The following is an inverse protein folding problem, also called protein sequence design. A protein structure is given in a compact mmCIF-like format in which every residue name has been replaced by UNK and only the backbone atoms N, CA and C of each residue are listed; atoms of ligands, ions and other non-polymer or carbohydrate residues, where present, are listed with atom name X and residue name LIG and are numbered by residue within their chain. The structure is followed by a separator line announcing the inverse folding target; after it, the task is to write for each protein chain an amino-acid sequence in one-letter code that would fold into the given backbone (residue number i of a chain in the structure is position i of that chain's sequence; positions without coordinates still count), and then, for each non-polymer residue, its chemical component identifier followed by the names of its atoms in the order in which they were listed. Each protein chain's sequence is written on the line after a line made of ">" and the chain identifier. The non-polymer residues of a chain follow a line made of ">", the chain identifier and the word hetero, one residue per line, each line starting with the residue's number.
data_IF_807709933276
#
_entry.id   IF_807709933276
#
_cell.length_a   1.000
_cell.length_b   1.000
_cell.length_c   1.000
_cell.angle_alpha   90.00
_cell.angle_beta   90.00
_cell.angle_gamma   90.00
#
_symmetry.space_group_name_H-M   'P 1'
#
loop_
_entity.id
_entity.type
_entity.pdbx_description
1 polymer ?
#
# COMPACT_ATOMS: atom_id res chain seq x y z
N UNK A 1 5.25 -22.84 2.85
CA UNK A 1 3.82 -22.44 3.43
C UNK A 1 3.92 -21.63 4.41
N UNK A 2 3.25 -20.74 5.10
CA UNK A 2 2.93 -19.80 5.71
C UNK A 2 1.59 -19.94 6.24
N UNK A 3 1.37 -19.51 7.72
CA UNK A 3 0.59 -19.31 8.85
C UNK A 3 0.54 -18.00 8.88
N UNK A 4 -1.16 -17.58 8.59
CA UNK A 4 -1.23 -16.11 9.32
C UNK A 4 -2.45 -16.10 9.94
N UNK A 5 -2.20 -15.56 11.38
CA UNK A 5 -3.00 -15.82 13.15
C UNK A 5 -3.00 -14.77 13.57
N UNK A 6 -3.70 -14.62 14.48
CA UNK A 6 -4.14 -13.30 15.79
C UNK A 6 -3.36 -14.26 16.85
N UNK A 7 -2.77 -13.07 17.64
CA UNK A 7 -1.58 -14.38 18.84
C UNK A 7 -2.60 -15.20 20.40
N UNK A 8 -4.29 -14.64 19.81
CA UNK A 8 -4.74 -14.83 20.84
C UNK A 8 -5.28 -15.97 20.62
N UNK A 9 -5.17 -17.26 19.41
CA UNK A 9 -5.76 -18.46 18.80
C UNK A 9 -4.58 -19.22 18.54
N UNK A 10 -3.18 -19.02 19.08
CA UNK A 10 -2.13 -20.04 19.08
C UNK A 10 -2.17 -21.09 20.02
N UNK A 11 -2.31 -21.07 20.88
CA UNK A 11 -2.85 -22.65 22.02
C UNK A 11 -3.72 -23.10 21.44
N UNK A 12 -5.38 -22.40 20.80
CA UNK A 12 -6.34 -23.14 20.30
C UNK A 12 -6.74 -23.77 18.95
N UNK A 13 -5.61 -22.91 18.11
CA UNK A 13 -5.40 -23.50 16.59
C UNK A 13 -4.80 -23.78 16.03
N UNK A 14 -3.35 -22.52 16.26
CA UNK A 14 -1.84 -23.40 16.04
C UNK A 14 -1.52 -24.79 15.89
N UNK A 15 -1.42 -24.99 17.56
CA UNK A 15 -1.00 -25.87 18.00
C UNK A 15 -1.63 -27.01 17.58
N UNK A 16 -2.90 -27.13 17.49
CA UNK A 16 -3.84 -28.07 16.62
C UNK A 16 -3.48 -28.49 15.41
N UNK A 17 -3.06 -27.42 14.79
CA UNK A 17 -2.46 -27.89 13.09
C UNK A 17 -1.29 -28.05 13.26
N UNK A 18 -0.34 -28.15 14.17
CA UNK A 18 1.17 -28.71 14.32
C UNK A 18 1.15 -29.86 14.63
N UNK A 19 0.45 -30.41 15.64
CA UNK A 19 0.53 -31.47 15.99
C UNK A 19 -0.27 -32.97 15.12
N UNK A 20 -1.56 -32.07 14.95
CA UNK A 20 -1.96 -33.00 13.81
C UNK A 20 -1.57 -33.62 12.66
N UNK A 21 -0.97 -32.38 11.97
CA UNK A 21 0.14 -32.29 10.70
C UNK A 21 1.23 -33.18 11.37
N UNK A 22 1.58 -33.57 12.26
CA UNK A 22 2.73 -34.45 12.14
C UNK A 22 2.58 -35.45 12.85
N UNK A 23 1.05 -36.00 13.23
CA UNK A 23 0.20 -37.13 13.96
C UNK A 23 0.05 -38.13 12.29
N UNK A 24 -0.05 -36.97 11.87
CA UNK A 24 -0.66 -37.73 10.29
C UNK A 24 0.22 -38.01 9.01
N UNK A 25 1.00 -36.96 8.55
CA UNK A 25 2.13 -36.92 8.19
C UNK A 25 3.46 -37.22 8.38
N UNK A 26 3.40 -36.90 9.34
CA UNK A 26 5.21 -36.96 9.95
C UNK A 26 5.96 -35.75 9.63
N UNK A 27 5.08 -34.54 9.22
CA UNK A 27 5.76 -32.91 8.35
C UNK A 27 4.74 -31.89 9.41
N UNK A 28 5.89 -30.80 9.78
CA UNK A 28 5.42 -29.48 9.56
C UNK A 28 4.37 -28.97 8.83
N UNK A 29 3.12 -28.71 9.46
CA UNK A 29 2.06 -28.33 7.80
C UNK A 29 2.43 -26.71 7.37
N UNK A 30 3.43 -25.97 8.14
CA UNK A 30 4.20 -24.76 7.84
C UNK A 30 5.32 -24.75 8.52
N UNK A 31 6.23 -23.77 7.74
CA UNK A 31 7.46 -23.42 7.95
C UNK A 31 7.52 -21.91 8.92
N UNK A 32 6.33 -21.33 8.56
CA UNK A 32 6.49 -19.95 9.26
C UNK A 32 5.09 -19.75 9.62
N UNK A 33 5.02 -18.96 10.77
CA UNK A 33 3.36 -18.73 11.50
C UNK A 33 4.13 -17.26 11.82
N UNK A 34 3.39 -16.31 10.58
CA UNK A 34 3.12 -14.62 11.07
C UNK A 34 1.80 -14.49 12.11
N UNK A 35 2.22 -13.89 13.09
CA UNK A 35 1.44 -13.51 14.26
C UNK A 35 1.02 -12.04 14.19
N UNK A 36 -0.50 -11.68 13.83
CA UNK A 36 -0.70 -10.11 13.57
C UNK A 36 -1.60 -10.18 15.42
N UNK A 37 -1.06 -8.74 15.62
CA UNK A 37 -2.53 -8.23 16.93
C UNK A 37 -3.86 -8.27 16.20
N UNK A 38 -4.61 -7.84 17.29
CA UNK A 38 -5.89 -7.53 17.53
C UNK A 38 -6.46 -6.23 16.98
N UNK A 39 -7.25 -5.90 16.40
CA UNK A 39 -8.48 -4.80 15.89
C UNK A 39 -9.18 -4.78 17.16
N UNK A 40 -9.26 -3.21 17.80
CA UNK A 40 -9.61 -2.90 19.12
C UNK A 40 -10.70 -1.83 18.66
N UNK A 41 -11.62 -1.49 19.70
CA UNK A 41 -12.69 -0.04 19.31
C UNK A 41 -11.97 1.23 19.76
N UNK A 42 -11.88 1.61 19.55
CA UNK A 42 -11.62 3.06 19.68
C UNK A 42 -10.83 3.70 21.78
N UNK A 43 -11.56 2.74 22.12
CA UNK A 43 -11.18 2.94 24.09
C UNK A 43 -9.83 1.48 23.96
N UNK A 44 -9.53 1.16 22.72
CA UNK A 44 -8.81 -0.20 22.95
C UNK A 44 -8.91 -1.18 23.97
N UNK A 45 -10.47 -1.87 23.83
CA UNK A 45 -11.35 -2.79 24.14
C UNK A 45 -11.16 -3.70 23.56
N UNK A 46 -11.15 -5.36 23.19
CA UNK A 46 -11.34 -5.97 22.65
C UNK A 46 -12.71 -6.38 22.35
N UNK A 47 -12.96 -6.26 21.12
CA UNK A 47 -14.05 -5.97 20.21
C UNK A 47 -14.72 -7.93 20.95
N UNK A 48 -16.81 -7.36 20.89
CA UNK A 48 -17.12 -9.00 21.44
C UNK A 48 -18.87 -8.76 21.44
N UNK A 49 -18.79 -9.39 21.05
CA UNK A 49 -20.97 -9.89 20.24
C UNK A 49 -21.20 -8.99 22.30
N UNK A 50 -20.88 -9.45 23.19
CA UNK A 50 -21.77 -9.00 24.19
C UNK A 50 -21.23 -8.02 24.88
N UNK A 51 -20.49 -7.15 24.49
CA UNK A 51 -20.01 -5.59 24.57
C UNK A 51 -21.01 -4.36 23.61
N UNK A 52 -21.39 -5.24 22.57
CA UNK A 52 -21.86 -4.33 21.36
C UNK A 52 -20.90 -3.38 20.70
N UNK A 53 -19.73 -3.54 20.95
CA UNK A 53 -18.50 -2.75 20.22
C UNK A 53 -17.76 -3.29 19.03
N UNK A 54 -18.33 -4.25 18.47
CA UNK A 54 -18.22 -4.78 17.43
C UNK A 54 -18.18 -3.70 16.25
N UNK A 55 -17.35 -3.60 14.99
CA UNK A 55 -17.48 -2.95 14.15
C UNK A 55 -17.83 -4.11 12.68
N UNK A 56 -18.76 -3.84 12.21
CA UNK A 56 -19.46 -4.52 10.99
C UNK A 56 -18.36 -3.97 9.98
N UNK A 57 -17.46 -5.16 9.30
CA UNK A 57 -16.85 -4.36 7.84
C UNK A 57 -17.36 -4.11 6.87
N UNK A 58 -18.47 -4.77 6.61
CA UNK A 58 -19.51 -4.38 5.55
C UNK A 58 -20.07 -3.10 5.61
N UNK A 59 -20.48 -2.45 6.80
CA UNK A 59 -20.96 -0.98 6.82
C UNK A 59 -20.00 -0.25 6.76
N UNK A 60 -18.82 -0.77 7.12
CA UNK A 60 -17.27 0.13 7.07
C UNK A 60 -17.11 0.37 5.03
N UNK A 61 -17.20 -0.59 4.38
CA UNK A 61 -17.18 -1.00 2.72
C UNK A 61 -17.89 -0.13 2.37
N UNK A 62 -19.26 -0.09 2.88
CA UNK A 62 -20.32 0.75 1.89
C UNK A 62 -20.56 2.22 2.44
N UNK A 63 -19.59 2.53 3.39
CA UNK A 63 -19.61 4.24 3.91
C UNK A 63 -17.93 4.51 2.95
N UNK A 64 -17.21 4.21 3.34
CA UNK A 64 -15.53 4.62 2.42
C UNK A 64 -15.05 3.96 1.71
N UNK A 65 -15.91 2.76 1.23
CA UNK A 65 -14.63 1.70 0.02
C UNK A 65 -14.10 0.37 0.95
N UNK A 66 -13.61 -0.58 0.18
CA UNK A 66 -13.40 -1.91 -0.14
C UNK A 66 -11.63 -1.24 0.52
N UNK A 67 -11.30 -0.71 -0.19
CA UNK A 67 -9.36 -0.36 -0.49
C UNK A 67 -9.51 0.68 0.74
N UNK A 68 -10.53 1.78 1.03
CA UNK A 68 -10.05 2.40 2.22
C UNK A 68 -9.62 1.50 3.96
N UNK A 69 -10.99 0.74 3.73
CA UNK A 69 -10.64 -0.64 5.13
C UNK A 69 -9.03 -1.56 4.90
N UNK A 70 -9.28 -2.20 3.72
CA UNK A 70 -7.84 -2.78 3.43
C UNK A 70 -6.45 -2.17 3.90
N UNK A 71 -6.66 -0.61 3.26
CA UNK A 71 -5.59 0.30 3.60
C UNK A 71 -5.04 0.53 4.87
N UNK A 72 -6.28 0.92 5.77
CA UNK A 72 -6.46 1.10 7.17
C UNK A 72 -6.10 -0.30 8.08
N UNK A 73 -6.28 -1.20 7.45
CA UNK A 73 -6.00 -2.68 8.06
C UNK A 73 -4.17 -2.78 8.36
N UNK A 74 -4.00 -2.66 6.83
CA UNK A 74 -2.29 -3.01 6.80
C UNK A 74 -1.40 -2.12 6.94
N UNK A 75 -1.94 -0.66 7.42
CA UNK A 75 -1.10 0.23 7.17
C UNK A 75 -1.21 0.57 9.12
N UNK A 76 0.46 0.86 9.70
CA UNK A 76 0.43 1.11 10.80
C UNK A 76 0.50 -0.46 11.85
N UNK A 77 0.51 -1.57 11.02
CA UNK A 77 0.13 -2.51 12.05
C UNK A 77 1.86 -3.36 11.81
N UNK A 78 2.11 -3.32 13.30
CA UNK A 78 3.49 -4.20 13.44
C UNK A 78 3.10 -5.48 14.31
N UNK A 79 3.73 -6.74 13.48
CA UNK A 79 3.84 -8.15 13.99
C UNK A 79 3.25 -7.87 15.61
N UNK A 80 2.53 -8.64 15.81
CA UNK A 80 2.11 -8.52 17.52
C UNK A 80 1.29 -7.89 18.15
N UNK A 81 0.75 -6.31 17.46
CA UNK A 81 0.80 -5.23 18.32
C UNK A 81 -0.64 -5.24 18.06
N UNK A 82 -1.64 -4.72 18.61
CA UNK A 82 -3.06 -4.46 18.67
C UNK A 82 -2.97 -3.41 18.29
N UNK A 83 -4.03 -2.89 17.00
CA UNK A 83 -4.53 -1.76 16.33
C UNK A 83 -5.94 -1.00 17.37
N UNK A 84 -5.93 -0.18 17.07
CA UNK A 84 -7.08 0.55 17.25
C UNK A 84 -7.84 1.10 16.41
N UNK A 85 -8.71 0.73 15.97
CA UNK A 85 -10.40 1.15 14.96
C UNK A 85 -10.54 2.39 14.87
N UNK A 86 -10.34 3.57 14.38
CA UNK A 86 -11.10 4.82 13.97
C UNK A 86 -11.31 5.50 12.61
N UNK A 87 -12.55 5.48 12.76
CA UNK A 87 -13.28 5.92 11.43
C UNK A 87 -12.30 7.52 10.65
N UNK A 88 -11.91 8.03 11.50
CA UNK A 88 -10.67 9.02 10.83
C UNK A 88 -9.56 8.31 10.02
N UNK A 89 -9.04 6.97 10.25
CA UNK A 89 -8.37 6.39 9.73
C UNK A 89 -8.97 5.89 7.85
N UNK A 90 -9.87 5.57 8.17
CA UNK A 90 -10.41 5.15 7.33
C UNK A 90 -10.69 6.07 6.56
N UNK A 91 -11.46 7.38 6.39
CA UNK A 91 -11.32 8.48 5.74
C UNK A 91 -10.15 8.90 5.46
N UNK A 92 -8.95 8.83 6.24
CA UNK A 92 -7.60 9.42 5.72
C UNK A 92 -7.19 8.34 4.97
N UNK A 93 -7.36 7.08 4.46
CA UNK A 93 -7.43 5.81 3.97
C UNK A 93 -8.13 5.72 2.09
N UNK A 94 -9.24 6.51 2.58
CA UNK A 94 -9.93 7.00 1.60
C UNK A 94 -9.61 7.82 0.24
N UNK A 95 -9.27 9.11 1.02
CA UNK A 95 -8.63 10.20 0.73
C UNK A 95 -7.32 9.80 -0.33
N UNK A 96 -6.28 9.10 0.47
CA UNK A 96 -4.89 8.59 -0.41
C UNK A 96 -5.60 7.71 -1.63
N UNK A 97 -6.66 6.78 -1.15
CA UNK A 97 -6.94 6.24 -2.52
C UNK A 97 -7.69 7.56 -3.71
N UNK A 98 -8.27 8.49 -3.22
CA UNK A 98 -9.20 9.28 -4.35
C UNK A 98 -7.90 10.11 -4.57
N UNK A 99 -6.64 10.45 -3.85
CA UNK A 99 -4.95 11.07 -4.20
C UNK A 99 -4.76 10.15 -5.66
N UNK A 100 -4.39 9.09 -5.80
CA UNK A 100 -4.11 8.01 -6.25
C UNK A 100 -4.64 8.06 -7.17
N UNK A 101 -6.06 8.10 -7.41
CA UNK A 101 -7.32 7.91 -8.55
C UNK A 101 -7.04 9.62 -8.78
N UNK A 102 -7.02 10.84 -8.58
CA UNK A 102 -7.05 11.81 -9.11
C UNK A 102 -5.30 11.94 -10.41
N UNK A 103 -4.23 11.38 -9.79
CA UNK A 103 -3.23 11.75 -10.05
C UNK A 103 -2.88 10.55 -11.44
N UNK A 104 -3.30 9.18 -11.13
CA UNK A 104 -3.76 8.66 -12.43
C UNK A 104 -4.79 9.37 -13.75
N UNK A 105 -5.99 9.51 -13.38
CA UNK A 105 -6.61 10.40 -14.57
C UNK A 105 -6.28 11.51 -14.57
N UNK A 106 -4.79 12.16 -14.23
CA UNK A 106 -4.41 13.63 -14.58
C UNK A 106 -3.67 12.43 -15.45
N UNK A 107 -2.78 11.97 -15.19
CA UNK A 107 -1.76 11.02 -16.31
C UNK A 107 -2.79 10.30 -17.27
N UNK A 108 -3.57 10.35 -17.67
CA UNK A 108 -4.49 9.69 -18.60
C UNK A 108 -4.81 10.98 -19.70
N UNK A 109 -5.43 11.99 -18.93
CA UNK A 109 -6.52 12.98 -19.82
C UNK A 109 -4.35 13.52 -20.80
N UNK A 110 -3.13 13.50 -19.93
CA UNK A 110 -2.44 14.41 -20.84
C UNK A 110 -1.53 13.31 -21.50
N UNK A 111 -1.83 12.21 -21.30
CA UNK A 111 -1.71 10.97 -22.53
C UNK A 111 -2.51 10.37 -23.78
N UNK A 112 -3.68 10.93 -23.64
CA UNK A 112 -5.25 11.27 -24.66
C UNK A 112 -4.73 11.19 -25.84
N UNK A 113 -4.72 10.61 -27.11
CA UNK A 113 -4.22 11.34 -27.99
C UNK A 113 -3.01 12.03 -28.28
N UNK A 114 -2.11 11.21 -27.30
CA UNK A 114 -0.32 11.40 -27.63
C UNK A 114 0.08 9.99 -27.92
N UNK A 115 1.36 10.09 -28.89
CA UNK A 115 2.25 8.79 -29.37
C UNK A 115 2.94 8.89 -28.30
N UNK A 116 3.50 8.28 -27.24
CA UNK A 116 4.29 8.56 -25.94
C UNK A 116 5.33 7.15 -26.66
N UNK A 117 6.53 7.28 -27.00
CA UNK A 117 7.28 6.82 -27.52
C UNK A 117 8.89 6.79 -26.38
N UNK A 118 9.69 5.79 -26.49
CA UNK A 118 10.57 5.82 -25.25
C UNK A 118 12.15 7.07 -25.57
N UNK A 119 12.11 7.24 -24.71
CA UNK A 119 12.80 9.07 -24.76
C UNK A 119 14.18 8.47 -24.85
N UNK A 120 15.34 9.01 -25.47
CA UNK A 120 16.64 9.07 -25.37
C UNK A 120 17.16 9.47 -24.17
N UNK A 121 18.56 8.56 -23.49
CA UNK A 121 18.98 9.02 -22.03
C UNK A 121 18.92 10.39 -22.02
N UNK A 122 19.39 11.28 -23.73
CA UNK A 122 19.99 12.95 -23.18
C UNK A 122 18.61 13.71 -23.00
N UNK A 123 17.32 13.06 -23.53
CA UNK A 123 15.79 13.89 -23.28
C UNK A 123 15.51 13.66 -21.80
N UNK A 124 16.03 12.96 -20.95
CA UNK A 124 15.52 12.72 -19.62
C UNK A 124 16.15 14.00 -19.06
N UNK A 125 15.54 14.71 -18.23
CA UNK A 125 16.00 15.97 -17.35
C UNK A 125 16.40 15.41 -15.42
N UNK A 126 16.74 16.03 -14.88
CA UNK A 126 17.17 15.85 -13.42
C UNK A 126 15.92 15.26 -12.79
N UNK A 127 14.63 15.75 -12.94
CA UNK A 127 13.69 15.65 -12.87
C UNK A 127 13.18 14.17 -13.10
N UNK A 128 13.12 13.67 -14.00
CA UNK A 128 13.18 12.42 -14.65
C UNK A 128 13.90 11.26 -13.64
N UNK A 129 15.08 11.48 -14.40
CA UNK A 129 16.12 10.81 -13.36
C UNK A 129 15.72 10.31 -12.10
N UNK A 130 15.72 11.21 -11.20
CA UNK A 130 15.87 11.93 -9.74
C UNK A 130 14.15 10.60 -9.29
N UNK A 131 13.02 10.55 -9.93
CA UNK A 131 11.62 10.03 -9.91
C UNK A 131 12.39 8.74 -10.03
N UNK A 132 12.67 8.57 -10.95
CA UNK A 132 13.05 7.01 -11.81
C UNK A 132 14.09 6.22 -10.74
N UNK A 133 14.96 7.11 -10.34
CA UNK A 133 15.84 6.22 -9.29
C UNK A 133 15.16 6.26 -7.63
N UNK A 134 14.47 7.25 -7.18
CA UNK A 134 13.78 6.87 -6.30
C UNK A 134 12.58 5.62 -6.57
N UNK A 135 11.98 5.81 -7.69
CA UNK A 135 10.84 4.25 -7.30
C UNK A 135 11.65 2.88 -7.24
N UNK A 136 12.99 2.81 -8.04
CA UNK A 136 14.05 1.58 -8.05
C UNK A 136 14.26 0.96 -6.93
N UNK A 137 14.95 2.58 -5.88
CA UNK A 137 15.18 2.17 -4.71
C UNK A 137 14.00 1.92 -4.15
N UNK A 138 12.52 2.50 -3.93
CA UNK A 138 11.38 2.40 -3.17
C UNK A 138 11.12 0.47 -3.46
N UNK A 139 11.21 0.03 -5.08
CA UNK A 139 10.88 -1.06 -5.29
C UNK A 139 11.86 -2.23 -4.29
N UNK A 140 12.80 -1.80 -4.20
CA UNK A 140 14.12 -3.44 -3.87
C UNK A 140 13.84 -2.64 -1.81
N UNK A 141 13.62 -1.75 -1.47
CA UNK A 141 13.17 -1.73 -0.03
C UNK A 141 12.08 -2.06 0.29
N UNK A 142 10.53 -2.15 -0.66
CA UNK A 142 9.59 -2.64 -0.48
C UNK A 142 9.71 -4.68 -0.55
N UNK A 143 10.50 -4.66 -1.69
CA UNK A 143 10.98 -6.23 -1.49
C UNK A 143 11.08 -7.03 -0.14
N UNK A 144 12.63 -6.14 0.03
CA UNK A 144 12.95 -6.21 1.09
C UNK A 144 12.22 -6.10 2.35
N UNK A 145 11.52 -6.07 2.48
CA UNK A 145 9.89 -5.32 3.97
C UNK A 145 9.44 -6.75 3.76
N UNK A 146 8.76 -6.94 2.42
CA UNK A 146 7.76 -8.24 2.56
C UNK A 146 8.06 -8.95 2.49
N UNK A 147 9.79 -9.76 2.42
CA UNK A 147 10.58 -10.81 2.38
C UNK A 147 10.47 -11.00 3.75
N UNK A 148 10.74 -10.17 4.82
CA UNK A 148 10.73 -9.60 5.78
C UNK A 148 9.60 -9.98 6.84
N UNK A 149 8.41 -10.01 6.11
CA UNK A 149 7.16 -10.05 6.58
C UNK A 149 6.60 -8.31 7.35
N UNK A 150 7.69 -7.62 7.00
CA UNK A 150 7.79 -5.96 7.75
C UNK A 150 6.24 -5.54 6.63
N UNK A 151 4.62 -5.40 6.74
CA UNK A 151 4.36 -5.12 5.76
C UNK A 151 3.78 -4.26 5.92
N UNK A 152 3.50 -3.76 7.24
CA UNK A 152 3.68 -2.11 7.38
C UNK A 152 3.93 -1.18 7.15
N UNK A 153 5.30 -1.12 7.19
CA UNK A 153 6.80 -0.88 6.81
C UNK A 153 6.51 -0.87 5.17
N UNK A 154 6.20 -1.85 4.43
CA UNK A 154 6.40 -1.62 3.30
C UNK A 154 5.32 -1.09 2.24
N UNK A 155 4.36 -0.86 2.76
CA UNK A 155 2.77 -0.35 2.78
C UNK A 155 2.95 1.28 3.24
N UNK A 156 3.71 1.44 4.20
CA UNK A 156 4.07 3.01 4.82
C UNK A 156 5.03 3.57 3.70
N UNK A 157 6.01 3.10 3.25
CA UNK A 157 7.08 3.36 2.03
C UNK A 157 6.12 3.88 0.27
N UNK A 158 5.14 2.80 0.31
CA UNK A 158 4.70 3.14 -0.77
C UNK A 158 3.46 4.31 -0.63
N UNK A 159 3.13 4.65 0.79
CA UNK A 159 2.47 5.73 0.82
C UNK A 159 3.10 6.99 0.92
N UNK A 160 4.38 6.99 1.41
CA UNK A 160 4.95 8.21 1.55
C UNK A 160 5.54 8.61 -0.07
N UNK A 161 5.90 7.58 -0.52
CA UNK A 161 6.60 7.92 -2.07
C UNK A 161 5.40 8.29 -3.32
N UNK A 162 4.29 8.25 -2.94
CA UNK A 162 3.34 8.36 -3.68
C UNK A 162 2.69 10.14 -3.34
N UNK A 163 2.36 9.92 -2.25
CA UNK A 163 1.93 10.97 -1.57
C UNK A 163 3.03 12.30 -1.66
N UNK A 164 4.15 12.02 -0.99
CA UNK A 164 4.95 12.99 -0.86
C UNK A 164 6.53 13.70 -2.14
N UNK A 165 6.68 12.50 -3.02
CA UNK A 165 7.27 12.46 -3.93
C UNK A 165 6.79 12.44 -5.31
N UNK A 166 5.93 11.62 -5.32
CA UNK A 166 5.02 11.73 -7.10
C UNK A 166 4.24 12.41 -6.94
N UNK A 167 3.26 12.58 -5.93
CA UNK A 167 2.21 13.26 -6.29
C UNK A 167 2.41 15.17 -5.94
N UNK A 168 2.99 15.42 -4.89
CA UNK A 168 3.72 16.71 -4.69
C UNK A 168 4.76 17.37 -5.01
N UNK A 169 5.66 16.77 -5.42
CA UNK A 169 6.94 16.87 -6.37
C UNK A 169 7.02 17.05 -8.14
N UNK A 170 6.76 15.26 -8.24
CA UNK A 170 7.11 14.92 -9.55
C UNK A 170 5.78 15.38 -10.31
N UNK A 171 4.78 15.15 -10.28
CA UNK A 171 3.64 15.78 -11.00
C UNK A 171 3.69 17.32 -10.99
N UNK A 172 3.75 18.00 -9.96
CA UNK A 172 4.14 19.61 -10.25
C UNK A 172 5.14 19.93 -11.22
N UNK A 173 6.44 19.45 -10.90
CA UNK A 173 7.61 19.57 -11.64
C UNK A 173 7.72 19.50 -13.21
N UNK A 174 7.04 18.83 -13.69
CA UNK A 174 6.82 18.30 -14.84
C UNK A 174 5.39 19.04 -15.67
N UNK A 175 4.61 19.32 -14.96
CA UNK A 175 3.36 20.10 -15.37
C UNK A 175 3.87 21.39 -16.53
N UNK A 176 4.27 22.03 -16.18
CA UNK A 176 5.08 23.11 -17.17
C UNK A 176 5.31 22.31 -18.68
N UNK A 177 6.33 21.28 -18.52
CA UNK A 177 7.00 20.06 -20.08
C UNK A 177 5.77 19.79 -20.12
N UNK A 178 4.36 19.53 -20.39
CA UNK A 178 3.29 19.05 -20.54
C UNK A 178 2.33 20.08 -21.32
N UNK A 179 2.04 20.87 -20.74
CA UNK A 179 1.37 21.86 -20.80
C UNK A 179 1.94 23.11 -22.30
N UNK A 180 3.48 23.01 -22.25
CA UNK A 180 4.09 23.50 -23.49
C UNK A 180 4.95 22.34 -24.26
N UNK A 181 4.34 21.83 -24.23
CA UNK A 181 4.64 20.47 -25.35
C UNK A 181 5.27 20.82 -26.92
N UNK A 182 5.08 22.19 -27.16
CA UNK A 182 5.61 23.06 -28.37
C UNK A 182 6.89 23.05 -28.30
N UNK A 183 7.52 23.79 -26.84
CA UNK A 183 8.46 24.29 -27.08
C UNK A 183 9.71 23.32 -27.18
N UNK A 184 9.40 22.64 -26.66
CA UNK A 184 10.49 21.25 -26.28
C UNK A 184 9.60 19.99 -26.36
N UNK A 185 9.39 19.34 -27.34
CA UNK A 185 8.50 17.88 -27.31
C UNK A 185 9.33 16.77 -27.04
N UNK A 186 10.63 16.85 -26.99
CA UNK A 186 11.68 15.54 -26.24
C UNK A 186 11.46 15.76 -24.88
N UNK A 187 11.81 16.83 -24.31
CA UNK A 187 11.61 16.89 -22.79
C UNK A 187 10.01 16.89 -22.39
N UNK A 188 9.32 17.13 -23.08
CA UNK A 188 7.83 16.90 -22.70
C UNK A 188 7.01 15.35 -22.97
N UNK A 189 8.26 14.46 -23.84
CA UNK A 189 7.43 13.20 -24.25
C UNK A 189 8.17 12.26 -23.23
N UNK A 190 9.35 12.82 -22.51
CA UNK A 190 10.35 12.11 -21.17
C UNK A 190 9.53 12.07 -20.13
N UNK A 191 9.38 13.49 -20.00
CA UNK A 191 7.80 13.52 -18.84
C UNK A 191 6.76 12.66 -18.80
N UNK A 192 6.09 12.45 -20.15
CA UNK A 192 5.28 11.72 -19.84
C UNK A 192 5.48 9.96 -20.29
N UNK A 193 6.76 9.98 -20.43
CA UNK A 193 7.03 8.36 -20.19
C UNK A 193 7.25 8.45 -19.02
N UNK A 194 7.81 8.93 -18.04
CA UNK A 194 8.24 8.41 -17.22
C UNK A 194 6.85 8.77 -16.05
N UNK A 195 5.57 9.21 -16.24
CA UNK A 195 4.96 9.00 -15.40
C UNK A 195 3.73 7.88 -16.10
N UNK A 196 4.64 7.48 -17.17
CA UNK A 196 3.43 6.04 -17.32
C UNK A 196 4.14 4.84 -16.86
#
# INVERSE_FOLDING_TARGET
>A
DVLVTGYDIIFFWVIRMVFSGYAHTGKAPFHTVLIHGLVRDSQGRKMSKSLGNGIDPLEVIDEYGADALRLTLITGNAPGNDMRFYNERVESSRNFANKVWNASRFIMMNMEDKVISKPDEADFEVTDKWILSKVNTLAKDVTENMDKFELGIAVQKVYDFIWDEFCDWYIELVKYRIYHSDENYKSANAALWTLK
#
